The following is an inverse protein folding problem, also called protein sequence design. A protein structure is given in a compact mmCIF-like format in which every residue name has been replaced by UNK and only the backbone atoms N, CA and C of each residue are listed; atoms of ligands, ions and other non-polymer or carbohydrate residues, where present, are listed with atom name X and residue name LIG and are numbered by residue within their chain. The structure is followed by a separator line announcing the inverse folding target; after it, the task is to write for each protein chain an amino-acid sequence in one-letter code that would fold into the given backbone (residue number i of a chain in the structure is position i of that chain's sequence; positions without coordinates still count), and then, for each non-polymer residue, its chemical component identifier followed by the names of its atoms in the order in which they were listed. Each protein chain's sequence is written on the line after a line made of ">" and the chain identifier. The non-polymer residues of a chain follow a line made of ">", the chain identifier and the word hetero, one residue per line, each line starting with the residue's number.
data_IF_655635281570
#
_entry.id   IF_655635281570
#
_cell.length_a   1.000
_cell.length_b   1.000
_cell.length_c   1.000
_cell.angle_alpha   90.00
_cell.angle_beta   90.00
_cell.angle_gamma   90.00
#
_symmetry.space_group_name_H-M   'P 1'
#
loop_
_entity.id
_entity.type
_entity.pdbx_description
1 polymer ?
#
# COMPACT_ATOMS: atom_id res chain seq x y z
N UNK A 1 -9.10 -33.01 -67.90
CA UNK A 1 -10.50 -32.96 -67.11
C UNK A 1 -9.46 -33.76 -66.07
N UNK A 2 -8.81 -32.97 -65.02
CA UNK A 2 -8.25 -33.89 -64.10
C UNK A 2 -8.83 -33.14 -62.73
N UNK A 3 -9.52 -33.84 -62.41
CA UNK A 3 -9.81 -33.38 -60.53
C UNK A 3 -8.63 -33.24 -59.82
N UNK A 4 -8.45 -32.23 -59.03
CA UNK A 4 -7.79 -32.41 -58.21
C UNK A 4 -8.18 -32.42 -56.59
N UNK A 5 -8.19 -33.53 -56.07
CA UNK A 5 -8.18 -33.73 -54.70
C UNK A 5 -7.57 -33.14 -53.76
N UNK A 6 -8.60 -32.37 -52.78
CA UNK A 6 -7.32 -32.23 -51.71
C UNK A 6 -7.62 -32.68 -50.64
N UNK A 7 -6.52 -32.99 -50.39
CA UNK A 7 -6.15 -33.55 -49.10
C UNK A 7 -6.26 -32.51 -47.98
N UNK A 8 -7.07 -32.34 -46.55
CA UNK A 8 -7.25 -32.10 -45.93
C UNK A 8 -5.80 -32.35 -44.47
N UNK A 9 -5.05 -32.00 -44.27
CA UNK A 9 -4.27 -31.76 -43.01
C UNK A 9 -4.34 -31.04 -41.91
N UNK A 10 -4.90 -31.77 -41.04
CA UNK A 10 -5.29 -31.44 -39.69
C UNK A 10 -4.63 -31.27 -38.38
N UNK A 11 -3.86 -30.53 -38.12
CA UNK A 11 -3.47 -30.46 -36.44
C UNK A 11 -4.75 -30.30 -35.33
N UNK A 12 -4.46 -31.28 -34.61
CA UNK A 12 -5.76 -31.30 -33.58
C UNK A 12 -4.55 -30.67 -32.27
N UNK A 13 -4.69 -29.34 -32.19
CA UNK A 13 -4.48 -29.01 -30.34
C UNK A 13 -5.77 -28.45 -29.91
N UNK A 14 -6.00 -28.86 -29.02
CA UNK A 14 -7.23 -28.45 -28.28
C UNK A 14 -7.37 -26.48 -28.10
N UNK A 15 -8.73 -26.17 -28.49
CA UNK A 15 -9.63 -25.38 -28.32
C UNK A 15 -9.47 -24.04 -29.61
N UNK A 16 -8.60 -24.07 -30.35
CA UNK A 16 -9.14 -23.64 -31.97
C UNK A 16 -8.56 -24.52 -33.32
N UNK A 17 -9.60 -23.92 -34.55
CA UNK A 17 -9.03 -24.94 -35.50
C UNK A 17 -8.97 -23.68 -36.25
N UNK A 18 -7.30 -23.27 -36.94
CA UNK A 18 -7.00 -22.63 -37.71
C UNK A 18 -7.01 -23.13 -39.14
N UNK A 19 -7.45 -23.29 -40.29
CA UNK A 19 -7.34 -23.16 -41.68
C UNK A 19 -6.41 -22.46 -42.05
N UNK A 20 -5.55 -23.17 -42.73
CA UNK A 20 -4.72 -22.81 -43.74
C UNK A 20 -4.96 -22.91 -45.07
N UNK A 21 -4.97 -22.28 -45.80
CA UNK A 21 -5.47 -22.35 -47.84
C UNK A 21 -4.21 -21.94 -48.21
N UNK A 22 -3.46 -23.51 -48.54
CA UNK A 22 -2.58 -23.20 -49.16
C UNK A 22 -2.50 -22.86 -51.06
N UNK A 23 -2.79 -21.78 -51.37
CA UNK A 23 -2.63 -21.55 -53.01
C UNK A 23 -2.17 -22.46 -53.59
N UNK A 24 -2.81 -22.91 -54.95
CA UNK A 24 -1.85 -24.47 -56.23
C UNK A 24 -1.26 -23.09 -56.48
N UNK A 25 -0.76 -22.25 -56.33
CA UNK A 25 -0.04 -21.06 -57.70
C UNK A 25 1.64 -21.18 -57.55
N UNK A 26 2.09 -21.71 -56.44
CA UNK A 26 3.72 -21.83 -56.46
C UNK A 26 4.25 -23.08 -56.91
N UNK A 27 3.42 -23.85 -57.69
CA UNK A 27 4.21 -25.01 -58.50
C UNK A 27 4.88 -25.00 -59.56
N UNK A 28 4.88 -24.08 -60.18
CA UNK A 28 5.87 -23.06 -61.46
C UNK A 28 7.08 -22.50 -61.63
N UNK A 29 7.48 -21.98 -60.20
CA UNK A 29 8.67 -21.65 -60.30
C UNK A 29 9.99 -21.95 -60.18
N UNK A 30 10.59 -21.69 -61.45
CA UNK A 30 12.04 -21.58 -61.42
C UNK A 30 12.46 -21.49 -60.18
N UNK A 31 14.40 -22.09 -59.90
CA UNK A 31 14.30 -22.05 -58.45
C UNK A 31 15.33 -21.03 -58.19
N UNK A 32 15.36 -20.09 -59.25
CA UNK A 32 15.92 -18.58 -58.90
C UNK A 32 14.66 -17.87 -58.79
N UNK A 33 13.64 -18.19 -59.07
CA UNK A 33 12.08 -17.51 -58.75
C UNK A 33 11.86 -18.05 -57.28
N UNK A 34 12.01 -18.97 -56.79
CA UNK A 34 11.80 -19.38 -55.53
C UNK A 34 13.17 -19.04 -54.63
N UNK A 35 14.37 -18.45 -55.16
CA UNK A 35 14.89 -18.02 -53.99
C UNK A 35 14.96 -16.31 -53.91
N UNK A 36 13.88 -15.81 -54.45
CA UNK A 36 13.72 -14.66 -54.79
C UNK A 36 12.78 -14.54 -53.87
N UNK A 37 11.38 -15.04 -54.14
CA UNK A 37 10.46 -15.26 -53.07
C UNK A 37 10.58 -15.52 -51.66
N UNK A 38 11.33 -16.62 -51.59
CA UNK A 38 11.94 -16.54 -49.83
C UNK A 38 12.49 -15.41 -49.74
N UNK A 39 13.21 -14.79 -50.18
CA UNK A 39 14.18 -13.54 -49.75
C UNK A 39 13.14 -12.29 -49.30
N UNK A 40 12.33 -12.26 -50.20
CA UNK A 40 11.07 -11.48 -50.35
C UNK A 40 10.32 -11.46 -48.96
N UNK A 41 9.54 -13.23 -48.82
CA UNK A 41 9.48 -13.66 -47.60
C UNK A 41 9.93 -13.52 -46.40
N UNK A 42 11.29 -13.11 -46.30
CA UNK A 42 12.41 -12.98 -45.13
C UNK A 42 12.96 -11.58 -45.14
N UNK A 43 12.83 -11.13 -46.06
CA UNK A 43 12.29 -9.40 -45.94
C UNK A 43 11.59 -8.89 -45.29
N UNK A 44 9.96 -9.38 -45.40
CA UNK A 44 9.00 -8.74 -44.92
C UNK A 44 8.83 -9.20 -43.07
N UNK A 45 8.82 -10.62 -43.34
CA UNK A 45 9.22 -11.30 -41.59
C UNK A 45 9.72 -10.51 -40.81
N UNK A 46 11.60 -10.04 -41.28
CA UNK A 46 12.17 -9.17 -40.77
C UNK A 46 11.96 -7.77 -40.45
N UNK A 47 11.24 -7.21 -41.73
CA UNK A 47 10.58 -5.90 -41.43
C UNK A 47 9.35 -5.70 -40.24
N UNK A 48 8.23 -6.79 -40.10
CA UNK A 48 7.60 -6.89 -39.13
C UNK A 48 8.14 -7.31 -37.86
N UNK A 49 9.04 -8.18 -37.85
CA UNK A 49 9.76 -8.37 -36.65
C UNK A 49 10.61 -7.10 -35.87
N UNK A 50 11.52 -6.43 -37.08
CA UNK A 50 11.59 -5.02 -36.56
C UNK A 50 10.29 -4.20 -36.09
N UNK A 51 9.63 -4.01 -36.73
CA UNK A 51 8.37 -2.80 -36.56
C UNK A 51 7.44 -3.54 -35.24
N UNK A 52 7.22 -4.61 -34.80
CA UNK A 52 6.93 -5.54 -33.60
C UNK A 52 8.04 -5.07 -32.52
N UNK A 53 9.32 -5.15 -32.35
CA UNK A 53 10.51 -4.73 -31.52
C UNK A 53 10.46 -3.45 -31.41
N UNK A 54 9.85 -2.64 -32.45
CA UNK A 54 9.53 -0.81 -32.22
C UNK A 54 8.60 -0.63 -31.34
N UNK A 55 7.22 -1.50 -31.54
CA UNK A 55 6.26 -1.43 -30.72
C UNK A 55 6.32 -2.23 -29.35
N UNK A 56 7.28 -3.07 -29.61
CA UNK A 56 7.58 -3.63 -28.11
C UNK A 56 8.41 -2.32 -27.42
N UNK A 57 8.30 -1.22 -27.72
CA UNK A 57 8.91 -0.67 -26.32
C UNK A 57 8.12 -0.73 -25.10
N UNK A 58 9.10 -1.32 -24.88
CA UNK A 58 8.81 -1.66 -22.88
C UNK A 58 8.21 -0.77 -22.51
N UNK A 59 6.77 0.00 -21.84
CA UNK A 59 6.94 0.89 -21.32
C UNK A 59 7.64 0.14 -20.29
N UNK A 60 8.57 1.11 -20.16
CA UNK A 60 9.34 1.07 -18.48
C UNK A 60 8.65 1.58 -17.43
N UNK A 61 7.75 0.83 -17.23
CA UNK A 61 7.24 0.88 -15.86
C UNK A 61 8.19 1.62 -14.99
N UNK A 62 8.26 2.65 -14.45
CA UNK A 62 9.15 3.37 -13.83
C UNK A 62 9.22 2.86 -12.46
N UNK A 63 10.42 1.81 -12.09
CA UNK A 63 10.58 1.18 -11.13
C UNK A 63 11.10 2.37 -9.77
N UNK A 64 10.13 2.23 -8.94
CA UNK A 64 10.83 3.13 -7.84
C UNK A 64 12.21 2.47 -7.34
N UNK A 65 12.77 3.64 -6.59
CA UNK A 65 14.02 3.27 -6.52
C UNK A 65 14.54 4.14 -4.95
N UNK A 66 15.20 3.98 -4.01
CA UNK A 66 15.48 4.99 -3.17
C UNK A 66 16.39 5.48 -3.47
N UNK A 67 16.82 5.73 -4.54
CA UNK A 67 18.06 6.80 -5.35
C UNK A 67 17.00 8.03 -6.07
N UNK A 68 15.76 7.78 -6.15
CA UNK A 68 15.53 8.49 -7.21
C UNK A 68 15.28 9.80 -7.55
N UNK A 69 15.31 10.49 -6.45
CA UNK A 69 15.62 11.60 -6.13
C UNK A 69 17.28 12.15 -5.84
N UNK A 70 18.20 11.23 -5.99
CA UNK A 70 19.64 11.85 -5.44
C UNK A 70 19.82 13.06 -6.20
N UNK A 71 19.78 12.83 -7.45
CA UNK A 71 20.44 14.43 -7.95
C UNK A 71 19.31 15.42 -8.20
N UNK A 72 17.66 15.16 -8.21
CA UNK A 72 16.99 16.36 -8.79
C UNK A 72 16.39 16.94 -7.22
N UNK A 73 17.15 16.34 -5.63
CA UNK A 73 16.34 16.16 -4.99
C UNK A 73 17.37 15.99 -3.65
N UNK A 74 18.62 16.77 -3.66
CA UNK A 74 19.64 15.59 -2.86
C UNK A 74 19.42 15.61 -1.35
N UNK A 75 18.63 16.55 -0.87
CA UNK A 75 18.21 16.63 1.18
C UNK A 75 17.16 16.37 1.09
N UNK A 76 15.86 15.81 -0.14
CA UNK A 76 14.69 15.50 0.40
C UNK A 76 14.54 14.68 1.94
N UNK A 77 15.75 13.43 2.07
CA UNK A 77 15.47 12.52 2.96
C UNK A 77 15.72 13.88 4.60
N UNK A 78 16.89 14.73 4.40
CA UNK A 78 16.99 15.75 5.69
C UNK A 78 15.71 16.50 5.96
N UNK A 79 15.12 17.30 4.62
CA UNK A 79 14.20 18.19 5.18
C UNK A 79 12.58 17.42 5.61
N UNK A 80 12.21 16.45 4.90
CA UNK A 80 11.30 15.40 5.68
C UNK A 80 11.57 15.05 7.31
N UNK A 81 12.52 14.31 7.16
CA UNK A 81 13.07 14.31 8.85
C UNK A 81 12.79 15.06 9.78
N UNK A 82 13.83 16.44 9.23
CA UNK A 82 14.12 17.89 10.43
C UNK A 82 12.55 17.82 10.73
N UNK A 83 11.43 18.28 9.95
CA UNK A 83 9.83 18.75 9.73
C UNK A 83 9.08 17.46 10.69
N UNK A 84 9.70 16.09 10.65
CA UNK A 84 8.87 15.07 11.58
C UNK A 84 9.85 15.08 12.37
N UNK A 85 10.47 15.34 12.71
CA UNK A 85 11.14 15.68 14.01
C UNK A 85 10.24 16.67 15.11
N UNK A 86 10.57 18.06 14.25
CA UNK A 86 9.42 19.35 14.94
C UNK A 86 8.18 18.75 15.37
N UNK A 87 7.33 17.77 14.38
CA UNK A 87 5.53 17.60 14.50
C UNK A 87 5.93 16.34 15.80
N UNK A 88 6.65 15.59 15.82
CA UNK A 88 6.72 14.69 16.85
C UNK A 88 7.60 15.29 18.39
N UNK A 89 8.61 16.37 18.29
CA UNK A 89 8.39 16.64 19.55
C UNK A 89 7.65 17.73 19.93
N UNK A 90 6.79 18.40 18.68
CA UNK A 90 5.36 18.66 19.65
C UNK A 90 4.14 17.99 20.63
N UNK A 91 3.68 16.77 19.48
CA UNK A 91 3.45 15.77 19.94
C UNK A 91 3.62 14.74 19.50
N UNK A 92 3.87 13.43 20.62
CA UNK A 92 4.41 12.28 20.00
C UNK A 92 3.67 11.64 19.49
N UNK A 93 2.56 11.60 19.63
CA UNK A 93 1.11 10.80 19.12
C UNK A 93 1.12 11.25 17.25
N UNK A 94 1.55 12.10 17.07
CA UNK A 94 1.77 12.60 15.38
C UNK A 94 2.31 11.40 14.80
N UNK A 95 3.54 10.78 15.04
CA UNK A 95 4.20 10.26 14.24
C UNK A 95 3.20 8.44 13.75
N UNK A 96 2.17 8.62 15.29
CA UNK A 96 1.23 7.17 14.71
C UNK A 96 0.22 7.82 13.68
N UNK A 97 0.34 8.82 13.77
CA UNK A 97 -0.90 9.49 13.44
C UNK A 97 -0.53 9.93 11.43
N UNK A 98 0.62 10.00 10.90
CA UNK A 98 1.43 9.84 10.03
C UNK A 98 1.39 7.98 9.42
N UNK A 99 2.19 7.41 9.93
CA UNK A 99 2.07 6.33 9.44
C UNK A 99 0.36 5.69 9.24
N UNK A 100 0.02 5.68 10.16
CA UNK A 100 -1.65 5.15 9.60
C UNK A 100 -2.27 6.12 8.82
N UNK A 101 -1.74 7.49 8.25
CA UNK A 101 -2.23 8.15 7.45
C UNK A 101 -1.60 7.66 5.78
N UNK A 102 -0.15 6.75 5.83
CA UNK A 102 -0.06 6.15 5.03
C UNK A 102 -1.02 5.11 5.12
N UNK A 103 -0.69 3.94 5.59
CA UNK A 103 -1.59 2.92 5.71
C UNK A 103 -2.88 3.32 4.94
N UNK A 104 -3.71 3.84 5.43
CA UNK A 104 -4.74 4.65 4.98
C UNK A 104 -4.83 4.95 3.14
N UNK A 105 -3.58 5.52 3.05
CA UNK A 105 -3.22 6.09 1.46
C UNK A 105 -3.41 4.68 0.26
N UNK A 106 -2.38 3.73 0.96
CA UNK A 106 -1.88 2.67 0.35
C UNK A 106 -3.37 1.59 0.41
N UNK A 107 -4.20 1.97 1.24
CA UNK A 107 -5.57 0.06 1.09
C UNK A 107 -5.93 1.03 0.22
N UNK A 108 -6.07 2.13 -0.25
CA UNK A 108 -7.42 2.23 -1.26
C UNK A 108 -7.15 2.43 -2.85
N UNK A 109 -7.00 3.17 -2.89
CA UNK A 109 -5.77 2.43 -4.84
C UNK A 109 -4.76 2.56 -5.01
N UNK A 110 -4.07 2.45 -3.80
CA UNK A 110 -2.73 2.45 -3.73
C UNK A 110 -1.48 3.54 -3.18
N UNK A 111 -0.74 3.76 -3.20
CA UNK A 111 0.03 4.25 -1.91
C UNK A 111 0.17 5.53 -3.37
N UNK A 112 -0.50 6.50 -3.41
CA UNK A 112 -0.26 7.46 -4.69
C UNK A 112 -0.65 8.92 -3.86
N UNK A 113 -0.75 9.10 -2.53
CA UNK A 113 -1.45 10.66 -2.00
C UNK A 113 -2.68 10.61 -2.34
N UNK A 114 -4.02 9.97 -2.56
CA UNK A 114 -5.09 10.23 -2.79
C UNK A 114 -5.82 10.81 -1.10
N UNK A 115 -5.52 10.17 -0.44
CA UNK A 115 -6.20 10.69 0.84
C UNK A 115 -6.09 11.92 1.20
N UNK A 116 -4.64 12.78 0.45
CA UNK A 116 -4.50 13.98 1.08
C UNK A 116 -5.36 14.93 0.54
N UNK A 117 -6.34 14.47 -0.59
CA UNK A 117 -7.21 15.51 -1.64
C UNK A 117 -8.21 15.96 -0.30
N UNK A 118 -8.80 17.52 -0.49
CA UNK A 118 -9.59 17.93 -0.25
C UNK A 118 -10.88 17.65 -0.89
N UNK A 119 -12.05 17.65 -0.30
CA UNK A 119 -13.30 17.65 -1.40
C UNK A 119 -13.41 19.27 -1.43
N UNK A 120 -14.08 19.32 -2.27
CA UNK A 120 -14.98 20.64 -2.79
C UNK A 120 -15.79 20.49 -3.58
N UNK A 121 -16.75 21.44 -4.05
CA UNK A 121 -18.48 21.01 -4.67
C UNK A 121 -18.25 20.40 -5.67
N UNK A 122 -17.45 19.93 -6.39
CA UNK A 122 -16.84 18.94 -7.61
C UNK A 122 -16.00 17.61 -7.55
N UNK A 123 -15.12 17.79 -6.16
CA UNK A 123 -14.37 16.73 -5.91
C UNK A 123 -15.02 15.95 -4.62
N UNK A 124 -15.02 14.73 -4.70
CA UNK A 124 -15.21 13.85 -3.56
C UNK A 124 -14.24 13.05 -3.12
N UNK A 125 -13.48 13.39 -2.33
CA UNK A 125 -12.14 12.51 -1.83
C UNK A 125 -12.84 11.54 -0.84
N UNK A 126 -11.07 11.00 0.20
CA UNK A 126 -11.41 9.98 0.83
C UNK A 126 -11.52 10.41 2.21
N UNK A 127 -11.24 11.92 3.03
CA UNK A 127 -11.40 12.50 4.38
C UNK A 127 -12.58 11.81 5.09
N UNK A 128 -13.80 11.91 4.58
CA UNK A 128 -15.13 11.95 4.73
C UNK A 128 -15.41 10.38 4.97
N UNK A 129 -14.92 9.37 3.99
CA UNK A 129 -15.26 8.00 4.52
C UNK A 129 -15.14 8.09 5.97
N UNK A 130 -16.49 6.60 6.23
CA UNK A 130 -16.34 6.13 7.61
C UNK A 130 -14.91 5.78 8.29
N UNK A 131 -14.43 4.99 7.77
CA UNK A 131 -13.14 4.74 8.70
C UNK A 131 -12.09 6.00 8.69
N UNK A 132 -12.36 7.56 7.67
CA UNK A 132 -10.81 8.81 7.97
C UNK A 132 -12.18 9.42 8.38
N UNK A 133 -13.31 9.82 8.79
CA UNK A 133 -14.04 10.97 9.12
C UNK A 133 -13.53 10.92 10.70
N UNK A 134 -13.14 12.25 11.02
CA UNK A 134 -13.25 12.44 12.65
C UNK A 134 -11.74 11.42 13.25
N UNK A 135 -11.24 10.66 12.44
CA UNK A 135 -9.94 10.03 12.67
C UNK A 135 -8.93 10.05 12.18
N UNK A 136 -8.45 10.21 11.08
CA UNK A 136 -7.15 10.43 10.36
C UNK A 136 -6.75 11.85 10.55
N UNK A 137 -5.56 12.48 11.20
CA UNK A 137 -4.84 13.28 11.03
C UNK A 137 -3.37 13.71 10.83
N UNK A 138 -2.90 14.84 10.94
CA UNK A 138 -1.68 14.98 10.66
C UNK A 138 -1.33 15.47 9.07
N UNK A 139 -2.44 16.09 7.72
CA UNK A 139 -2.18 16.89 7.28
C UNK A 139 -1.53 17.81 7.35
N UNK A 140 -1.69 18.80 8.13
CA UNK A 140 -1.06 19.75 8.23
C UNK A 140 0.65 19.77 8.40
N UNK A 141 0.90 18.31 9.15
CA UNK A 141 2.50 18.27 8.86
C UNK A 141 2.93 17.92 7.39
N UNK A 142 2.19 16.94 6.55
CA UNK A 142 2.29 16.55 5.41
C UNK A 142 2.08 18.41 4.56
N UNK A 143 1.56 19.16 4.64
CA UNK A 143 1.42 20.20 3.72
C UNK A 143 2.89 21.10 4.81
N UNK A 144 3.21 20.77 5.74
CA UNK A 144 4.71 21.44 5.88
C UNK A 144 5.61 21.02 5.92
N UNK A 145 5.86 19.67 5.59
CA UNK A 145 7.22 18.61 4.98
C UNK A 145 7.27 19.57 3.16
N UNK A 146 5.44 19.94 2.47
CA UNK A 146 5.83 19.72 0.63
C UNK A 146 5.80 21.05 1.19
N UNK A 147 5.96 22.43 1.73
CA UNK A 147 5.88 24.19 1.49
C UNK A 147 7.84 23.67 1.27
N UNK A 148 8.50 22.46 2.76
CA UNK A 148 10.05 22.84 2.97
C UNK A 148 10.69 22.53 1.40
N UNK A 149 9.94 21.10 0.89
CA UNK A 149 10.28 20.51 0.33
C UNK A 149 10.25 21.24 -1.13
N UNK A 150 9.14 22.13 -1.55
CA UNK A 150 8.88 23.06 -2.94
C UNK A 150 9.65 24.00 -2.92
N UNK A 151 10.00 24.66 -1.89
CA UNK A 151 11.22 25.69 -1.51
C UNK A 151 12.42 24.89 -2.06
N UNK A 152 13.22 24.22 -1.85
CA UNK A 152 14.15 23.37 -2.47
C UNK A 152 14.27 22.78 -3.05
N UNK A 153 13.13 21.97 -3.60
CA UNK A 153 13.26 21.23 -5.20
C UNK A 153 11.85 21.40 -5.37
N UNK A 154 11.42 22.75 -6.40
CA UNK A 154 10.31 23.10 -7.05
C UNK A 154 9.53 21.66 -7.42
N UNK A 155 8.44 21.46 -7.48
CA UNK A 155 7.36 20.74 -8.32
C UNK A 155 8.49 19.53 -8.80
N UNK A 156 9.29 18.45 -7.87
CA UNK A 156 9.89 17.49 -8.01
C UNK A 156 9.47 16.60 -7.59
N UNK A 157 9.17 16.52 -5.95
CA UNK A 157 8.74 15.62 -5.43
C UNK A 157 7.26 15.36 -4.76
N UNK A 158 6.87 13.80 -5.45
CA UNK A 158 5.12 13.69 -4.89
C UNK A 158 4.55 13.61 -3.32
N UNK A 159 3.50 13.99 -3.14
CA UNK A 159 2.81 13.86 -1.91
C UNK A 159 2.91 12.54 -1.38
N UNK A 160 3.09 11.61 -2.28
CA UNK A 160 3.08 10.16 -1.74
C UNK A 160 4.06 9.69 -1.36
N UNK A 161 5.35 10.55 -2.03
CA UNK A 161 7.00 9.70 -1.48
C UNK A 161 7.15 10.72 0.15
N UNK A 162 7.06 11.87 -0.19
CA UNK A 162 6.96 12.41 0.83
C UNK A 162 6.08 12.26 2.49
N UNK A 163 4.74 11.42 1.83
CA UNK A 163 4.37 10.98 3.29
C UNK A 163 4.43 9.42 3.49
N UNK A 164 5.27 8.92 2.51
CA UNK A 164 5.99 7.53 2.85
C UNK A 164 7.22 7.37 3.53
N UNK A 165 8.44 8.56 2.95
CA UNK A 165 9.00 9.00 4.34
C UNK A 165 8.57 9.77 5.46
N UNK A 166 8.03 10.64 5.65
CA UNK A 166 7.17 10.87 7.35
C UNK A 166 6.52 9.54 7.74
N UNK A 167 6.39 8.58 7.15
CA UNK A 167 5.93 7.43 7.61
C UNK A 167 6.83 6.77 8.40
N UNK A 168 7.73 6.77 7.74
CA UNK A 168 9.87 5.95 8.43
C UNK A 168 10.10 6.68 9.43
N UNK A 169 10.04 7.69 9.20
CA UNK A 169 10.93 8.98 10.12
C UNK A 169 9.86 9.36 11.30
N UNK A 170 8.70 8.94 11.10
CA UNK A 170 7.89 9.26 12.18
C UNK A 170 8.25 7.99 13.42
N UNK A 171 8.38 6.62 12.73
CA UNK A 171 8.35 5.39 13.64
C UNK A 171 9.69 5.33 13.89
N UNK A 172 11.01 6.09 13.31
CA UNK A 172 11.77 6.77 14.12
C UNK A 172 12.19 6.81 15.40
N UNK A 173 11.46 8.34 15.13
CA UNK A 173 11.46 9.44 16.04
C UNK A 173 11.22 8.92 17.37
N UNK A 174 10.29 7.58 17.46
CA UNK A 174 9.90 6.84 18.34
C UNK A 174 10.60 5.40 19.01
N UNK A 175 11.61 5.15 18.45
CA UNK A 175 12.49 4.02 18.80
C UNK A 175 12.55 3.08 18.00
N UNK A 176 11.78 2.99 16.74
CA UNK A 176 11.32 1.46 15.62
C UNK A 176 12.25 2.10 14.81
N UNK A 177 12.69 0.89 14.19
CA UNK A 177 13.55 0.36 13.10
C UNK A 177 13.53 1.26 11.61
N UNK A 178 14.40 1.61 11.26
CA UNK A 178 14.22 2.40 10.00
C UNK A 178 14.45 1.27 8.62
N UNK A 179 13.86 1.82 7.45
CA UNK A 179 13.93 0.92 6.28
C UNK A 179 14.09 1.67 5.09
N UNK A 180 14.71 1.11 4.26
CA UNK A 180 14.97 1.93 3.11
C UNK A 180 13.37 2.04 2.08
N UNK A 181 13.08 3.22 1.94
CA UNK A 181 11.81 3.94 1.25
C UNK A 181 11.77 3.80 -0.47
N UNK A 182 11.49 3.11 -0.63
CA UNK A 182 11.22 3.24 -2.24
C UNK A 182 10.79 4.32 -2.54
N UNK A 183 10.90 5.23 -3.92
CA UNK A 183 10.35 6.21 -4.23
C UNK A 183 10.33 6.64 -5.98
N UNK A 184 9.56 7.19 -6.35
CA UNK A 184 9.57 7.42 -7.90
C UNK A 184 7.58 7.25 -7.65
N UNK A 185 7.13 7.44 -6.55
CA UNK A 185 5.62 7.70 -6.96
C UNK A 185 4.89 8.67 -7.48
N UNK A 186 4.03 8.84 -7.90
CA UNK A 186 3.26 10.14 -8.24
C UNK A 186 1.94 10.23 -7.48
N UNK A 187 1.21 11.08 -7.72
CA UNK A 187 0.27 11.62 -6.74
C UNK A 187 -1.06 11.40 -7.88
N UNK A 188 -2.16 10.96 -7.15
CA UNK A 188 -3.27 10.73 -8.05
C UNK A 188 -3.69 12.03 -8.33
N UNK A 189 -4.63 11.78 -9.51
CA UNK A 189 -5.75 13.21 -9.82
C UNK A 189 -6.70 12.90 -9.47
N UNK A 190 -7.44 11.91 -8.64
CA UNK A 190 -9.16 11.12 -8.34
C UNK A 190 -8.43 10.99 -6.83
N UNK A 191 -9.81 10.23 -6.24
CA UNK A 191 -9.97 9.82 -5.30
C UNK A 191 -11.02 8.99 -4.80
N UNK A 192 -11.30 7.78 -4.17
CA UNK A 192 -12.52 7.05 -4.01
C UNK A 192 -13.01 7.04 -2.26
N UNK A 193 -13.97 7.58 -2.05
CA UNK A 193 -14.71 7.54 -0.82
C UNK A 193 -14.88 5.87 -0.90
N UNK A 194 -15.99 5.70 -1.59
CA UNK A 194 -16.37 4.01 -1.75
C UNK A 194 -15.36 3.04 -1.35
N UNK A 195 -14.23 3.18 -2.54
CA UNK A 195 -12.82 2.63 -1.89
C UNK A 195 -12.50 2.80 -0.48
N UNK A 196 -12.75 3.48 -0.03
CA UNK A 196 -12.19 3.83 1.51
C UNK A 196 -12.41 3.19 2.19
N UNK A 197 -14.17 3.03 1.83
CA UNK A 197 -15.41 2.48 2.79
C UNK A 197 -14.91 0.89 2.79
N UNK A 198 -14.70 0.44 1.66
CA UNK A 198 -14.36 -1.23 1.30
C UNK A 198 -13.25 -1.72 1.59
N UNK A 199 -12.17 -0.96 1.52
CA UNK A 199 -10.57 -1.74 1.32
C UNK A 199 -10.28 -0.92 2.42
N UNK A 200 -10.21 -0.69 3.82
CA UNK A 200 -9.65 -0.32 4.74
C UNK A 200 -10.78 -1.33 6.17
N UNK A 201 -9.40 -2.23 6.43
CA UNK A 201 -9.77 -3.14 7.45
C UNK A 201 -10.73 -2.27 8.68
N UNK A 202 -11.26 -3.18 9.47
CA UNK A 202 -12.44 -2.22 10.62
C UNK A 202 -11.67 -2.93 11.80
N UNK A 203 -11.72 -1.90 12.64
CA UNK A 203 -11.56 -2.58 14.43
C UNK A 203 -12.69 -3.08 14.77
N UNK A 204 -13.02 -3.75 14.15
CA UNK A 204 -14.37 -5.10 14.24
C UNK A 204 -14.08 -6.51 14.00
N UNK A 205 -13.16 -6.60 12.98
CA UNK A 205 -12.71 -7.58 11.97
C UNK A 205 -11.95 -8.43 12.40
N UNK A 206 -12.40 -9.73 12.26
CA UNK A 206 -12.13 -11.05 12.58
C UNK A 206 -10.64 -11.43 12.08
N UNK A 207 -10.22 -12.35 12.61
CA UNK A 207 -8.67 -12.66 11.87
C UNK A 207 -9.20 -13.26 10.47
N UNK A 208 -10.21 -14.63 10.26
CA UNK A 208 -10.34 -14.29 8.70
C UNK A 208 -10.44 -12.91 7.55
N UNK A 209 -11.62 -11.93 8.57
CA UNK A 209 -11.24 -10.61 7.46
C UNK A 209 -10.08 -10.12 7.27
N UNK A 210 -9.52 -9.92 8.15
CA UNK A 210 -8.05 -9.40 8.11
C UNK A 210 -6.95 -10.16 7.64
N UNK A 211 -7.05 -11.46 7.40
CA UNK A 211 -6.39 -12.32 6.49
C UNK A 211 -6.80 -12.13 4.98
N UNK A 212 -7.93 -11.70 4.99
CA UNK A 212 -8.61 -11.83 3.52
C UNK A 212 -8.51 -9.96 3.08
N UNK A 213 -8.42 -9.17 3.70
CA UNK A 213 -8.43 -8.01 3.57
C UNK A 213 -7.20 -7.42 3.21
N UNK A 214 -5.80 -7.80 3.85
CA UNK A 214 -4.49 -7.58 3.76
C UNK A 214 -3.90 -8.51 2.61
N UNK A 215 -4.29 -9.58 2.05
CA UNK A 215 -4.22 -10.52 1.12
C UNK A 215 -4.79 -10.03 -0.57
N UNK A 216 -6.12 -9.21 0.02
CA UNK A 216 -6.52 -8.66 -1.18
C UNK A 216 -5.81 -6.84 -1.89
N UNK A 217 -4.61 -7.03 -0.91
CA UNK A 217 -3.61 -5.96 -1.09
C UNK A 217 -2.28 -6.47 -1.74
N UNK A 218 -2.13 -8.19 -1.92
CA UNK A 218 -0.83 -9.14 -2.47
C UNK A 218 0.25 -9.40 -0.70
N UNK A 219 -0.43 -8.67 0.63
CA UNK A 219 0.10 -9.16 1.52
C UNK A 219 -0.45 -10.24 2.06
N UNK A 220 0.74 -10.95 2.66
CA UNK A 220 0.55 -12.08 3.43
C UNK A 220 0.06 -11.74 4.94
N UNK A 221 -0.69 -13.04 5.28
CA UNK A 221 -0.73 -13.12 6.93
C UNK A 221 0.45 -12.74 7.76
N UNK A 222 1.52 -12.77 7.46
CA UNK A 222 2.58 -12.36 8.23
C UNK A 222 2.98 -10.64 8.16
N UNK A 223 2.91 -10.57 6.88
CA UNK A 223 2.73 -9.23 6.56
C UNK A 223 1.99 -8.11 7.30
N UNK A 224 0.61 -9.02 7.52
CA UNK A 224 -0.55 -8.04 8.49
C UNK A 224 -0.49 -8.54 9.37
N UNK A 225 -0.01 -8.96 9.84
CA UNK A 225 0.74 -9.37 11.83
C UNK A 225 1.24 -8.45 12.01
N UNK A 226 2.28 -8.62 11.29
CA UNK A 226 4.02 -7.68 11.81
C UNK A 226 3.47 -5.80 11.14
N UNK A 227 2.56 -5.45 10.62
CA UNK A 227 1.91 -4.01 10.10
C UNK A 227 0.76 -4.17 11.68
N UNK A 228 0.22 -4.82 12.02
CA UNK A 228 -0.88 -4.65 13.04
C UNK A 228 0.18 -4.24 14.39
N UNK A 229 1.58 -4.25 14.80
CA UNK A 229 2.47 -4.28 15.65
C UNK A 229 2.90 -2.74 15.75
N UNK A 230 2.22 -1.88 14.59
CA UNK A 230 1.79 -0.28 14.86
C UNK A 230 1.32 0.18 15.58
N UNK A 231 0.45 -0.90 15.94
CA UNK A 231 -0.52 0.07 17.42
C UNK A 231 0.30 -0.58 18.58
N UNK A 232 1.50 -0.82 18.89
CA UNK A 232 2.75 -0.25 19.53
C UNK A 232 2.40 1.16 20.18
N UNK A 233 2.13 2.06 18.80
CA UNK A 233 1.89 3.75 19.11
C UNK A 233 0.56 4.01 18.58
N UNK A 234 0.17 5.02 19.34
CA UNK A 234 -1.35 6.15 19.01
C UNK A 234 -2.37 5.58 20.33
N UNK A 235 -3.62 5.93 19.71
CA UNK A 235 -4.74 5.92 20.19
C UNK A 235 -5.95 5.65 19.58
N UNK A 236 -6.99 5.24 20.09
CA UNK A 236 -8.23 4.63 19.30
C UNK A 236 -9.35 5.69 20.24
N UNK A 237 -10.18 5.45 19.47
CA UNK A 237 -11.94 6.60 20.09
C UNK A 237 -12.53 5.16 20.65
N UNK A 238 -13.25 5.56 21.52
CA UNK A 238 -14.24 5.01 22.24
C UNK A 238 -14.81 4.06 21.89
N UNK A 239 -15.60 4.25 20.40
CA UNK A 239 -16.26 4.59 19.45
C UNK A 239 -15.74 2.67 18.91
N UNK A 240 -14.64 2.69 18.38
CA UNK A 240 -14.02 1.54 18.18
C UNK A 240 -14.06 0.59 18.52
N UNK A 241 -13.68 0.28 19.85
CA UNK A 241 -13.55 -0.58 21.07
C UNK A 241 -14.42 -0.93 22.37
N UNK A 242 -15.31 0.24 21.93
CA UNK A 242 -16.56 -0.09 23.35
C UNK A 242 -17.04 -1.87 23.12
N UNK A 243 -17.14 -2.02 22.00
CA UNK A 243 -17.90 -3.06 22.08
C UNK A 243 -16.68 -4.29 22.49
N UNK A 244 -15.71 -4.55 22.34
CA UNK A 244 -14.86 -5.43 22.52
C UNK A 244 -14.81 -5.36 23.95
N UNK A 245 -14.58 -4.23 24.63
CA UNK A 245 -14.56 -4.10 26.00
C UNK A 245 -15.66 -4.52 27.18
N UNK A 246 -17.24 -4.36 25.96
CA UNK A 246 -18.25 -4.73 27.26
C UNK A 246 -18.99 -6.20 26.50
N UNK A 247 -18.61 -6.58 25.04
CA UNK A 247 -19.15 -7.68 24.95
C UNK A 247 -18.24 -8.95 24.68
N UNK A 248 -17.34 -8.77 24.50
CA UNK A 248 -16.10 -9.64 23.68
C UNK A 248 -15.57 -10.47 25.52
N UNK A 249 -15.14 -11.87 24.81
CA UNK A 249 -15.20 -12.58 25.96
C UNK A 249 -13.21 -13.13 26.20
N UNK A 250 -12.54 -12.32 24.92
CA UNK A 250 -11.52 -13.11 24.89
C UNK A 250 -10.55 -11.92 25.63
N UNK A 251 -11.15 -10.89 26.47
CA UNK A 251 -10.43 -9.96 26.77
C UNK A 251 -9.73 -9.97 28.28
N UNK A 252 -8.74 -9.06 28.91
CA UNK A 252 -8.30 -9.56 30.31
C UNK A 252 -9.82 -8.48 31.06
N UNK A 253 -10.41 -9.01 32.31
CA UNK A 253 -11.36 -8.50 32.94
C UNK A 253 -10.82 -7.02 33.70
N UNK A 254 -9.87 -7.53 34.14
CA UNK A 254 -9.30 -5.80 34.67
C UNK A 254 -8.92 -5.00 33.35
N UNK A 255 -8.30 -5.65 32.44
CA UNK A 255 -8.09 -4.11 31.22
C UNK A 255 -9.42 -3.58 31.04
N UNK A 256 -10.15 -4.53 30.46
CA UNK A 256 -11.54 -4.24 30.17
C UNK A 256 -12.16 -3.04 31.32
N UNK A 257 -12.12 -3.37 32.68
CA UNK A 257 -12.69 -2.48 33.51
C UNK A 257 -12.04 -1.42 33.67
N UNK A 258 -10.70 -1.09 33.40
CA UNK A 258 -9.62 0.08 33.21
C UNK A 258 -10.06 0.64 32.29
N UNK A 259 -10.62 0.09 30.88
CA UNK A 259 -10.78 1.10 29.64
C UNK A 259 -11.95 1.23 29.87
N UNK A 260 -13.20 0.92 30.66
CA UNK A 260 -14.62 0.87 30.98
C UNK A 260 -15.06 2.53 31.13
N UNK A 261 -13.58 2.78 32.45
CA UNK A 261 -13.59 3.82 33.14
C UNK A 261 -13.29 5.52 32.26
N UNK A 262 -13.20 5.47 31.15
CA UNK A 262 -13.53 6.46 29.86
C UNK A 262 -14.03 5.92 28.95
N UNK A 263 -14.51 5.00 28.38
CA UNK A 263 -15.12 4.57 27.94
C UNK A 263 -16.70 4.13 28.11
N UNK A 264 -17.64 4.85 28.27
CA UNK A 264 -18.64 4.40 29.15
C UNK A 264 -19.64 3.28 27.79
N UNK A 265 -20.59 2.64 28.38
CA UNK A 265 -21.41 1.59 27.53
C UNK A 265 -22.45 2.60 26.32
N UNK A 266 -22.45 3.88 26.32
CA UNK A 266 -23.09 5.11 26.08
C UNK A 266 -22.57 6.19 26.14
N UNK A 267 -22.16 7.23 24.48
CA UNK A 267 -22.05 8.48 25.06
C UNK A 267 -20.07 8.14 25.16
N UNK A 268 -19.40 9.21 24.95
CA UNK A 268 -17.79 9.14 25.07
C UNK A 268 -17.47 8.70 23.99
N UNK A 269 -17.77 8.95 22.90
CA UNK A 269 -17.37 8.47 21.38
C UNK A 269 -16.17 8.42 20.94
N UNK A 270 -15.84 10.05 21.55
CA UNK A 270 -14.59 10.58 21.04
C UNK A 270 -13.42 10.09 22.08
N UNK A 271 -14.02 9.95 23.21
CA UNK A 271 -12.52 10.03 24.09
C UNK A 271 -11.46 8.51 23.55
N UNK A 272 -10.35 9.08 23.96
CA UNK A 272 -9.09 8.21 23.43
C UNK A 272 -8.74 7.38 24.56
N UNK A 273 -8.04 6.28 24.80
CA UNK A 273 -7.32 4.89 24.85
C UNK A 273 -6.39 4.94 24.21
N UNK A 274 -5.32 4.86 24.63
CA UNK A 274 -3.80 4.41 23.96
C UNK A 274 -3.77 2.54 23.38
N UNK A 275 -3.78 2.65 22.17
CA UNK A 275 -3.73 1.47 22.15
C UNK A 275 -2.58 0.14 22.17
N UNK A 276 -1.58 0.62 22.70
CA UNK A 276 -0.67 -0.04 23.89
C UNK A 276 -0.99 0.47 25.28
N UNK A 277 -1.07 -0.10 26.02
CA UNK A 277 -0.88 0.06 27.74
C UNK A 277 0.04 0.58 28.12
N UNK A 278 1.48 -0.02 27.82
CA UNK A 278 2.65 -0.30 28.61
C UNK A 278 3.51 0.68 28.06
N UNK A 279 3.66 1.10 26.66
CA UNK A 279 4.41 2.15 25.88
C UNK A 279 4.12 2.65 25.12
N UNK A 280 2.74 3.30 25.24
CA UNK A 280 1.72 3.97 24.32
C UNK A 280 2.51 5.31 23.09
N UNK A 281 3.78 5.70 23.45
CA UNK A 281 4.34 6.75 22.69
C UNK A 281 6.09 5.98 22.71
N UNK A 282 6.05 4.44 22.56
CA UNK A 282 7.00 4.06 22.37
C UNK A 282 7.08 2.95 21.51
N UNK A 283 8.00 3.12 20.02
CA UNK A 283 7.68 1.63 19.28
C UNK A 283 8.89 0.33 19.58
N UNK A 284 7.56 -0.44 20.13
CA UNK A 284 8.54 -1.71 20.44
C UNK A 284 7.50 -2.68 20.24
N UNK A 285 7.86 -3.61 20.94
CA UNK A 285 6.94 -5.37 20.37
C UNK A 285 5.87 -5.30 22.03
N UNK A 286 5.52 -4.66 22.83
CA UNK A 286 4.94 -4.28 24.25
C UNK A 286 3.33 -4.85 23.41
N UNK A 287 3.00 -4.33 22.32
CA UNK A 287 1.89 -4.34 21.51
C UNK A 287 1.18 -6.37 21.53
N UNK A 288 2.61 -6.93 21.00
CA UNK A 288 2.21 -8.48 21.36
C UNK A 288 2.32 -9.10 22.44
N UNK A 289 3.11 -8.56 23.39
CA UNK A 289 2.93 -8.57 25.02
C UNK A 289 1.75 -8.67 25.55
N UNK A 290 1.12 -7.13 25.06
CA UNK A 290 -0.15 -7.14 25.48
C UNK A 290 -1.62 -8.11 25.22
N UNK A 291 -1.31 -8.49 23.53
CA UNK A 291 -2.33 -9.58 22.94
C UNK A 291 -2.47 -10.92 23.83
N UNK A 292 -0.75 -11.38 24.09
CA UNK A 292 -0.52 -12.71 24.83
C UNK A 292 -1.27 -12.58 26.48
N UNK A 293 -1.43 -11.53 26.50
CA UNK A 293 -1.80 -11.17 27.90
C UNK A 293 -3.68 -10.63 27.80
N UNK A 294 -4.31 -10.72 26.72
CA UNK A 294 -5.37 -10.89 26.29
C UNK A 294 -5.94 -8.71 26.88
N UNK A 295 -4.84 -8.20 26.45
CA UNK A 295 -5.11 -6.84 26.53
C UNK A 295 -4.87 -6.13 25.26
N UNK A 296 -5.52 -6.60 24.16
CA UNK A 296 -5.41 -6.18 22.49
C UNK A 296 -6.38 -5.06 23.19
N UNK A 297 -6.20 -3.62 22.17
CA UNK A 297 -7.71 -2.49 22.66
C UNK A 297 -8.99 -2.95 21.27
N UNK A 298 -8.38 -2.99 20.46
CA UNK A 298 -9.12 -3.11 19.70
C UNK A 298 -9.74 -4.78 19.46
N UNK A 299 -11.18 -5.04 18.91
CA UNK A 299 -11.02 -6.61 18.61
C UNK A 299 -10.79 -7.28 17.66
N UNK A 300 -10.00 -6.59 16.40
CA UNK A 300 -9.03 -6.83 15.57
C UNK A 300 -7.73 -7.12 16.22
N UNK A 301 -6.94 -6.51 16.86
CA UNK A 301 -6.16 -6.14 17.89
C UNK A 301 -6.20 -8.22 18.21
N UNK A 302 -7.39 -8.09 18.85
CA UNK A 302 -7.02 -9.73 19.90
C UNK A 302 -7.51 -10.96 19.39
N UNK A 303 -8.09 -10.76 17.73
CA UNK A 303 -7.83 -11.24 17.03
C UNK A 303 -6.59 -12.01 16.49
N UNK A 304 -5.48 -11.57 16.63
CA UNK A 304 -4.48 -11.76 16.03
C UNK A 304 -3.72 -13.00 17.27
N UNK A 305 -4.36 -13.03 18.43
CA UNK A 305 -3.52 -14.19 19.43
C UNK A 305 -5.48 -14.36 20.01
N UNK A 306 -6.19 -15.46 19.24
CA UNK A 306 -7.33 -15.67 19.86
C UNK A 306 -7.14 -17.19 19.43
N UNK A 307 -6.61 -18.06 19.85
CA UNK A 307 -6.45 -19.74 18.89
C UNK A 307 -6.70 -19.83 18.09
N UNK A 308 -6.02 -18.75 17.27
CA UNK A 308 -6.09 -18.83 15.16
C UNK A 308 -4.80 -19.12 14.86
N UNK A 309 -4.68 -18.83 13.53
CA UNK A 309 -3.51 -19.44 12.88
C UNK A 309 -2.12 -17.97 13.19
N UNK A 310 -2.53 -17.11 13.80
CA UNK A 310 -1.22 -16.21 13.72
C UNK A 310 -0.67 -16.42 15.46
N UNK A 311 -1.50 -16.69 16.32
CA UNK A 311 -0.81 -16.92 17.76
C UNK A 311 0.47 -17.46 17.97
N UNK A 312 0.97 -18.24 16.71
CA UNK A 312 2.62 -19.01 16.63
C UNK A 312 3.63 -17.43 16.85
N UNK A 313 3.38 -16.33 15.86
CA UNK A 313 3.61 -15.54 15.15
C UNK A 313 3.47 -14.38 16.29
N UNK A 314 2.78 -14.02 16.75
CA UNK A 314 2.45 -13.31 18.13
C UNK A 314 3.16 -13.71 19.05
N UNK A 315 3.43 -14.85 19.43
CA UNK A 315 4.02 -15.51 20.68
C UNK A 315 5.88 -15.12 20.28
N UNK A 316 6.09 -15.33 19.51
CA UNK A 316 7.55 -14.91 18.49
C UNK A 316 7.96 -13.66 18.43
N UNK A 317 7.15 -12.75 17.79
CA UNK A 317 6.53 -11.13 18.44
C UNK A 317 7.21 -10.76 19.64
N UNK A 318 6.04 -11.60 20.92
CA UNK A 318 6.25 -10.19 21.99
C UNK A 318 7.71 -11.43 23.45
N UNK A 319 8.29 -12.18 22.21
CA UNK A 319 9.46 -12.34 22.77
C UNK A 319 10.68 -11.94 21.87
N UNK A 320 10.78 -11.91 20.84
CA UNK A 320 11.65 -11.17 19.76
C UNK A 320 11.85 -10.01 19.19
N UNK A 321 11.75 -8.74 19.74
CA UNK A 321 11.55 -7.59 18.86
C UNK A 321 12.37 -7.41 18.08
N UNK A 322 13.50 -8.14 17.53
CA UNK A 322 14.23 -8.05 16.62
C UNK A 322 13.71 -8.66 15.26
N UNK A 323 13.05 -9.86 15.64
CA UNK A 323 12.50 -10.62 14.44
C UNK A 323 11.04 -9.53 13.97
N UNK A 324 10.65 -9.19 15.08
CA UNK A 324 9.42 -8.19 14.96
C UNK A 324 9.49 -7.50 14.06
N UNK A 325 11.01 -6.11 14.31
CA UNK A 325 11.45 -5.36 13.51
C UNK A 325 11.87 -5.46 12.13
N UNK A 326 12.52 -6.72 12.27
CA UNK A 326 12.51 -7.26 10.48
C UNK A 326 11.47 -7.53 9.74
N UNK A 327 10.67 -8.14 10.38
CA UNK A 327 8.76 -8.17 9.39
C UNK A 327 8.60 -6.79 9.10
N UNK A 328 8.33 -6.26 10.43
CA UNK A 328 7.59 -4.78 10.65
C UNK A 328 8.43 -3.97 8.95
N UNK A 329 9.66 -3.65 9.15
CA UNK A 329 10.40 -3.39 7.81
C UNK A 329 10.07 -3.77 6.34
N UNK A 330 10.11 -5.08 6.38
CA UNK A 330 9.60 -6.18 5.27
C UNK A 330 8.44 -5.85 4.92
N UNK A 331 7.75 -6.00 5.72
CA UNK A 331 6.21 -5.84 5.52
C UNK A 331 5.83 -3.70 5.02
N UNK A 332 6.03 -3.21 6.21
CA UNK A 332 6.31 -1.57 5.19
C UNK A 332 6.96 -1.29 3.83
N UNK A 333 8.10 -1.47 3.31
CA UNK A 333 8.17 -1.37 1.85
C UNK A 333 7.21 -2.39 1.07
N UNK A 334 6.64 -3.03 1.55
CA UNK A 334 5.71 -3.81 0.54
C UNK A 334 4.00 -3.15 0.78
N UNK A 335 3.82 -2.85 1.51
CA UNK A 335 2.76 -2.04 1.45
C UNK A 335 2.94 -0.44 0.74
N UNK A 336 4.28 -0.19 0.97
CA UNK A 336 4.45 0.90 0.10
C UNK A 336 4.62 0.82 -1.42
N UNK A 337 5.22 -0.40 -1.73
CA UNK A 337 4.64 -0.72 -3.10
C UNK A 337 3.15 -1.46 -3.92
N UNK A 338 2.26 -1.23 -2.89
CA UNK A 338 0.75 -1.35 -3.59
C UNK A 338 0.30 -0.07 -4.54
N UNK A 339 0.39 -0.81 -5.51
CA UNK A 339 -0.42 -0.16 -6.93
C UNK A 339 0.19 1.46 -7.25
N UNK A 340 1.42 1.62 -6.60
CA UNK A 340 1.69 3.23 -6.83
C UNK A 340 1.75 3.48 -8.34
N UNK A 341 1.28 4.79 -8.43
CA UNK A 341 1.63 5.55 -9.58
C UNK A 341 2.91 5.93 -10.15
N UNK A 342 3.43 5.46 -11.19
CA UNK A 342 4.52 5.94 -11.94
C UNK A 342 4.60 6.41 -13.29
N UNK A 343 6.21 6.76 -13.64
CA UNK A 343 6.15 7.00 -15.16
C UNK A 343 5.25 8.75 -15.63
N UNK A 344 4.42 8.43 -16.20
CA UNK A 344 3.32 9.19 -16.77
C UNK A 344 2.27 9.41 -16.58
N UNK A 345 1.73 8.21 -15.03
CA UNK A 345 0.78 8.25 -14.62
C UNK A 345 0.63 8.82 -13.20
N UNK A 346 -0.16 9.89 -13.82
CA UNK A 346 -0.59 10.75 -11.36
C UNK A 346 0.16 12.56 -12.34
N UNK A 347 0.10 12.46 -11.46
CA UNK A 347 1.31 14.21 -11.20
C UNK A 347 2.03 14.72 -10.29
N UNK A 348 3.05 15.46 -10.02
CA UNK A 348 3.21 16.18 -8.84
C UNK A 348 2.67 17.10 -8.34
N UNK A 349 1.90 17.01 -7.21
CA UNK A 349 1.25 18.15 -6.87
C UNK A 349 2.37 19.35 -6.05
N UNK A 350 2.13 20.29 -6.74
CA UNK A 350 2.32 21.64 -5.67
C UNK A 350 2.14 21.83 -4.00
N UNK A 351 0.74 21.34 -4.29
CA UNK A 351 0.13 21.73 -3.26
C UNK A 351 -0.75 20.09 -3.01
N UNK A 352 -0.75 19.48 -1.57
CA UNK A 352 -1.04 17.88 -1.24
C UNK A 352 -2.72 17.46 -1.39
N UNK A 353 -3.32 18.97 -1.18
CA UNK A 353 -4.91 18.97 -1.20
C UNK A 353 -5.33 19.00 -2.10
N UNK A 354 -4.58 19.36 -3.07
CA UNK A 354 -5.51 19.65 -4.42
C UNK A 354 -4.70 19.07 -5.66
N UNK A 355 -5.53 18.70 -6.76
CA UNK A 355 -5.04 18.58 -8.38
C UNK A 355 -4.44 20.01 -8.82
N UNK A 356 -3.28 19.58 -9.27
CA UNK A 356 -2.83 21.05 -9.87
C UNK A 356 -3.70 21.46 -10.96
#
# INVERSE_FOLDING_TARGET
>A
MFEVNELPVTFQNDRSTLYIYIYPAILWLTCDQYQLAMAALLGEITLLLGVLALFSGAAVDAQLSPTFYSSSCPNLQSVVRSAMTQAVNRERRMAASILRLFFHDCFVNGCDGSILLDDTSTFTGEKNAGPNVNSVRGFEVIDTIKANVESACRATVSCADILALAARDGVVQLGGPTWTVQLGRRDARTASQSAANSNLPGPGFSLAQLVAAFSAKGLSARDMTALSGAHTIGQARCATFRSHIYTDSNINSSFAALRRRNCPSSGGDSNLAPLDLQTPVGFDNRYYQNLVAQQGLLHSDQELFNGGSQDALVRLYSTNPATFNSDFTAAMVRMGNISPLTGSRGEIRVNCRRVN
#
